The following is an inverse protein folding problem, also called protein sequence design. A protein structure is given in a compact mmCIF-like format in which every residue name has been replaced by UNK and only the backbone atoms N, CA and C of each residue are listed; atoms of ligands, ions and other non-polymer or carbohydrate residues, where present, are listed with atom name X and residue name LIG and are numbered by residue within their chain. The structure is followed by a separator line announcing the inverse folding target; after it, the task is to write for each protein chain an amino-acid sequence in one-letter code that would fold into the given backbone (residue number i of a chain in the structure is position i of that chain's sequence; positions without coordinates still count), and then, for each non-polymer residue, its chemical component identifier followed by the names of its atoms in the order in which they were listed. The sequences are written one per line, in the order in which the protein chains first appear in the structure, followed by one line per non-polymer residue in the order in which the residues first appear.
data_IF_680107447856
#
_entry.id   IF_680107447856
#
_cell.length_a   1.000
_cell.length_b   1.000
_cell.length_c   1.000
_cell.angle_alpha   90.00
_cell.angle_beta   90.00
_cell.angle_gamma   90.00
#
_symmetry.space_group_name_H-M   'P 1'
#
loop_
_entity.id
_entity.type
_entity.pdbx_description
1 polymer ?
#
# COMPACT_ATOMS: atom_id res chain seq x y z
N UNK A 1 41.47 -14.57 -1.79
CA UNK A 1 40.55 -14.81 -2.38
C UNK A 1 39.12 -14.25 -1.65
N UNK A 2 37.89 -14.33 -2.21
CA UNK A 2 36.94 -13.64 -1.82
C UNK A 2 36.08 -15.19 -2.03
N UNK A 3 35.48 -15.32 -0.69
CA UNK A 3 34.61 -16.37 -0.66
C UNK A 3 33.42 -16.55 -0.85
N UNK A 4 32.99 -17.47 -1.33
CA UNK A 4 31.35 -17.19 -1.72
C UNK A 4 30.49 -16.72 -0.71
N UNK A 5 31.04 -16.85 0.62
CA UNK A 5 29.89 -15.50 1.68
C UNK A 5 30.15 -14.09 1.42
N UNK A 6 31.11 -14.05 1.08
CA UNK A 6 31.53 -12.48 0.73
C UNK A 6 30.43 -11.75 -0.64
N UNK A 7 30.17 -13.47 -1.45
CA UNK A 7 29.39 -12.87 -2.76
C UNK A 7 28.29 -12.77 -2.37
N UNK A 8 27.87 -13.74 -1.71
CA UNK A 8 26.39 -13.48 -0.96
C UNK A 8 26.05 -12.39 -0.21
N UNK A 9 26.76 -12.07 0.77
CA UNK A 9 26.22 -10.71 1.82
C UNK A 9 26.41 -9.46 0.72
N UNK A 10 26.73 -9.71 -0.45
CA UNK A 10 27.00 -8.19 -1.15
C UNK A 10 25.60 -8.48 -2.20
N UNK A 11 25.09 -9.61 -2.62
CA UNK A 11 24.11 -9.78 -3.39
C UNK A 11 23.05 -9.74 -2.27
N UNK A 12 22.91 -9.92 -0.73
CA UNK A 12 21.66 -9.49 0.21
C UNK A 12 21.58 -8.02 0.28
N UNK A 13 23.13 -7.26 0.39
CA UNK A 13 22.93 -5.59 0.52
C UNK A 13 22.74 -5.10 -0.83
N UNK A 14 22.87 -5.53 -1.80
CA UNK A 14 22.28 -5.01 -3.28
C UNK A 14 21.11 -5.06 -3.23
N UNK A 15 20.41 -6.31 -2.89
CA UNK A 15 19.09 -7.13 -2.77
C UNK A 15 18.18 -5.83 -1.92
N UNK A 16 18.74 -5.44 -0.11
CA UNK A 16 18.02 -4.59 0.18
C UNK A 16 18.04 -3.28 0.00
N UNK A 17 19.34 -2.99 -0.79
CA UNK A 17 19.11 -1.09 -1.60
C UNK A 17 17.81 -1.34 -2.41
N UNK A 18 17.92 -2.44 -3.22
CA UNK A 18 16.68 -1.85 -4.40
C UNK A 18 15.68 -2.65 -3.74
N UNK A 19 15.30 -2.94 -2.79
CA UNK A 19 14.19 -3.27 -2.12
C UNK A 19 13.54 -2.37 -1.05
N UNK A 20 13.47 -1.11 -0.89
CA UNK A 20 13.43 -0.31 0.88
C UNK A 20 12.37 -0.81 0.97
N UNK A 21 12.27 -0.83 2.25
CA UNK A 21 10.86 -0.97 2.79
C UNK A 21 9.53 -0.40 2.85
N UNK A 22 9.12 -1.17 1.96
CA UNK A 22 7.50 -0.70 1.90
C UNK A 22 6.63 0.72 3.44
N UNK A 23 6.57 2.13 3.20
CA UNK A 23 6.06 2.28 3.76
C UNK A 23 4.52 1.45 3.97
N UNK A 24 4.00 1.54 5.18
CA UNK A 24 2.72 1.53 5.44
C UNK A 24 1.77 2.62 5.99
N UNK A 25 0.78 2.97 4.76
CA UNK A 25 -0.11 4.28 5.27
C UNK A 25 -1.78 3.92 5.72
N UNK A 26 -1.67 3.90 6.82
CA UNK A 26 -3.64 3.66 6.78
C UNK A 26 -4.52 5.15 6.88
N UNK A 27 -5.34 5.06 6.19
CA UNK A 27 -6.53 5.67 5.64
C UNK A 27 -7.77 4.99 6.30
N UNK A 28 -8.72 6.14 6.73
CA UNK A 28 -9.76 6.26 7.25
C UNK A 28 -11.23 7.24 6.34
N UNK A 29 -11.53 6.84 5.67
CA UNK A 29 -12.37 7.26 4.97
C UNK A 29 -13.88 6.69 5.22
N UNK A 30 -14.08 7.81 5.86
CA UNK A 30 -15.67 7.87 6.34
C UNK A 30 -16.72 9.20 5.72
N UNK A 31 -17.76 8.54 5.47
CA UNK A 31 -18.99 9.15 4.95
C UNK A 31 -18.65 9.32 3.07
N UNK A 32 -19.40 9.80 2.56
CA UNK A 32 -19.77 9.59 1.19
C UNK A 32 -20.26 8.77 0.13
N UNK A 33 -21.11 8.81 -0.73
CA UNK A 33 -21.23 7.72 -2.01
C UNK A 33 -20.38 7.32 -1.74
N UNK A 34 -20.40 5.73 -2.91
CA UNK A 34 -19.33 4.62 -3.16
C UNK A 34 -18.71 5.69 -4.28
N UNK A 35 -19.33 6.62 -5.01
CA UNK A 35 -17.99 7.34 -6.47
C UNK A 35 -17.39 8.52 -4.97
N UNK A 36 -17.52 9.23 -4.29
CA UNK A 36 -17.21 10.07 -3.82
C UNK A 36 -15.57 8.99 -3.02
N UNK A 37 -16.31 8.07 -2.77
CA UNK A 37 -14.87 7.07 -1.86
C UNK A 37 -13.65 6.50 -2.89
N UNK A 38 -14.30 6.10 -3.56
CA UNK A 38 -12.92 5.51 -5.18
C UNK A 38 -12.28 6.87 -5.93
N UNK A 39 -13.14 7.95 -5.80
CA UNK A 39 -12.21 9.67 -6.02
C UNK A 39 -11.14 9.83 -4.99
N UNK A 40 -11.64 9.68 -3.64
CA UNK A 40 -10.44 9.70 -2.62
C UNK A 40 -9.50 8.42 -2.70
N UNK A 41 -9.96 7.61 -2.70
CA UNK A 41 -9.04 6.52 -3.11
C UNK A 41 -7.74 6.89 -3.90
N UNK A 42 -8.33 6.92 -5.56
CA UNK A 42 -7.66 7.38 -6.43
C UNK A 42 -6.84 8.56 -6.47
N UNK A 43 -7.19 9.28 -6.08
CA UNK A 43 -6.66 10.59 -5.51
C UNK A 43 -5.18 10.13 -4.35
N UNK A 44 -5.64 9.64 -3.33
CA UNK A 44 -4.45 9.32 -2.43
C UNK A 44 -3.20 8.29 -2.93
N UNK A 45 -3.73 7.27 -3.96
CA UNK A 45 -2.74 6.59 -4.81
C UNK A 45 -2.10 7.60 -6.01
N UNK A 46 -2.77 8.50 -6.67
CA UNK A 46 -2.02 9.21 -7.45
C UNK A 46 -0.77 10.30 -6.83
N UNK A 47 -1.29 10.51 -5.43
CA UNK A 47 -0.10 11.42 -4.69
C UNK A 47 0.73 10.78 -4.00
N UNK A 48 0.84 9.44 -3.97
CA UNK A 48 1.79 8.41 -3.06
C UNK A 48 3.21 8.33 -3.98
N UNK A 49 3.90 7.66 -2.86
CA UNK A 49 5.37 7.74 -3.45
C UNK A 49 5.03 6.00 -3.78
N UNK A 50 6.09 5.47 -5.16
CA UNK A 50 5.95 4.34 -5.75
C UNK A 50 6.55 3.42 -4.97
N UNK A 51 6.31 3.08 -3.66
CA UNK A 51 6.84 1.87 -2.35
C UNK A 51 5.87 2.27 -0.94
N UNK A 52 4.77 2.50 -0.55
CA UNK A 52 3.64 2.40 0.06
C UNK A 52 2.89 1.68 -0.44
N UNK A 53 2.44 0.48 0.55
CA UNK A 53 1.26 -0.10 0.85
C UNK A 53 0.04 1.23 1.89
N UNK A 54 -0.92 0.51 0.97
CA UNK A 54 -2.11 1.44 1.37
C UNK A 54 -3.01 0.97 2.01
N UNK A 55 -3.34 1.52 3.42
CA UNK A 55 -4.28 0.71 3.93
C UNK A 55 -5.97 1.26 4.10
N UNK A 56 -6.54 0.71 3.26
CA UNK A 56 -7.92 2.64 3.42
C UNK A 56 -9.26 1.43 4.23
N UNK A 57 -9.50 2.02 5.77
CA UNK A 57 -10.85 1.45 6.42
C UNK A 57 -11.47 2.55 6.24
N UNK A 58 -12.89 1.63 5.50
CA UNK A 58 -14.20 2.51 4.33
C UNK A 58 -15.09 2.47 5.86
N UNK A 59 -15.99 3.04 5.81
CA UNK A 59 -16.61 3.19 6.99
C UNK A 59 -17.99 3.80 6.22
N UNK A 60 -19.21 2.51 5.77
CA UNK A 60 -20.14 2.96 4.80
C UNK A 60 -21.31 2.75 5.92
N UNK A 61 -22.60 3.36 5.50
CA UNK A 61 -24.04 3.18 5.93
C UNK A 61 -24.17 1.47 5.88
N UNK A 62 -25.00 0.86 6.93
CA UNK A 62 -25.50 -0.29 6.73
C UNK A 62 -26.14 -1.12 5.31
N UNK A 63 -26.86 0.07 4.97
CA UNK A 63 -27.54 -0.27 3.33
C UNK A 63 -26.67 -0.52 2.58
N UNK A 64 -25.28 -0.30 2.30
CA UNK A 64 -24.32 0.05 1.54
C UNK A 64 -23.37 -0.86 1.77
N UNK A 65 -23.55 -2.00 2.83
CA UNK A 65 -22.65 -3.10 2.81
C UNK A 65 -23.05 -3.74 2.43
N UNK A 66 -24.68 -4.19 2.10
CA UNK A 66 -24.82 -5.70 1.31
C UNK A 66 -24.59 -5.80 -0.11
N UNK A 67 -24.33 -4.10 -0.86
CA UNK A 67 -23.91 -3.91 -2.19
C UNK A 67 -22.54 -4.51 -2.28
N UNK A 68 -21.56 -4.47 -1.19
CA UNK A 68 -20.21 -4.57 -1.49
C UNK A 68 -19.21 -5.62 -1.36
N UNK A 69 -20.55 -6.75 -1.02
CA UNK A 69 -19.95 -8.33 -1.00
C UNK A 69 -20.48 -9.30 -1.98
N UNK A 70 -20.89 -8.63 -3.58
CA UNK A 70 -21.27 -9.51 -4.38
C UNK A 70 -20.17 -9.71 -5.69
#
# INVERSE_FOLDING_TARGET
MRTISDRLAKLEAVTAALRPPRGVERHIIAEGTDADRKARIKAILEASSSNVLHVFRVIVKPGEAGATVQ
#
